data_IF_800731226610
#
_entry.id   IF_800731226610
#
_cell.length_a   1.000
_cell.length_b   1.000
_cell.length_c   1.000
_cell.angle_alpha   90.00
_cell.angle_beta   90.00
_cell.angle_gamma   90.00
#
_symmetry.space_group_name_H-M   'P 1'
#
loop_
_entity.id
_entity.type
_entity.pdbx_description
1 polymer ?
#
# COMPACT_ATOMS: atom_id res chain seq x y z
N UNK A 1 -2.13 -15.04 -11.19
CA UNK A 1 -2.82 -14.02 -10.51
C UNK A 1 -4.62 -13.41 -11.55
N UNK A 2 -4.06 -13.63 -12.14
CA UNK A 2 -5.13 -14.20 -13.26
C UNK A 2 -6.53 -14.77 -12.60
N UNK A 3 -5.98 -15.78 -11.93
CA UNK A 3 -7.06 -17.01 -11.57
C UNK A 3 -7.33 -16.52 -10.25
N UNK A 4 -6.91 -15.84 -9.23
CA UNK A 4 -6.90 -15.56 -7.84
C UNK A 4 -7.83 -14.41 -7.80
N UNK A 5 -7.94 -13.33 -8.72
CA UNK A 5 -8.77 -12.61 -8.58
C UNK A 5 -9.69 -12.09 -9.94
N UNK A 6 -10.33 -12.58 -9.65
CA UNK A 6 -11.67 -11.89 -11.11
C UNK A 6 -11.53 -10.76 -11.18
N UNK A 7 -10.83 -9.99 -12.19
CA UNK A 7 -11.24 -8.71 -12.00
C UNK A 7 -12.94 -7.69 -12.22
N UNK A 8 -13.52 -7.16 -11.55
CA UNK A 8 -14.89 -7.12 -12.09
C UNK A 8 -15.50 -7.18 -13.61
N UNK A 9 -15.63 -8.13 -13.84
CA UNK A 9 -16.15 -8.22 -15.93
C UNK A 9 -16.97 -7.13 -16.13
N UNK A 10 -16.25 -6.22 -16.41
CA UNK A 10 -16.67 -4.71 -16.94
C UNK A 10 -15.39 -3.70 -17.24
N UNK A 11 -14.10 -4.39 -16.24
CA UNK A 11 -13.25 -2.92 -16.55
C UNK A 11 -12.06 -3.61 -17.33
N UNK A 12 -11.94 -2.69 -17.75
CA UNK A 12 -10.01 -2.76 -18.83
C UNK A 12 -9.56 -2.79 -17.88
N UNK A 13 -8.50 -3.44 -17.26
CA UNK A 13 -7.93 -3.81 -15.84
C UNK A 13 -6.50 -2.86 -15.88
N UNK A 14 -6.10 -2.81 -14.93
CA UNK A 14 -5.02 -1.61 -14.72
C UNK A 14 -3.90 -2.09 -15.80
N UNK A 15 -3.76 -0.57 -16.89
CA UNK A 15 -3.14 -1.34 -18.08
C UNK A 15 -1.61 -1.81 -17.68
N UNK A 16 -1.35 -2.14 -16.30
CA UNK A 16 -0.07 -2.33 -16.05
C UNK A 16 0.03 -3.97 -15.18
N UNK A 17 0.99 -4.32 -15.33
CA UNK A 17 1.41 -5.92 -14.75
C UNK A 17 2.36 -5.87 -13.99
N UNK A 18 1.12 -5.38 -12.68
CA UNK A 18 2.38 -5.12 -11.08
C UNK A 18 2.29 -6.55 -10.33
N UNK A 19 2.26 -7.56 -11.47
CA UNK A 19 3.23 -8.96 -10.64
C UNK A 19 4.65 -8.80 -10.00
N UNK A 20 5.72 -8.30 -10.05
CA UNK A 20 6.67 -7.64 -10.03
C UNK A 20 6.55 -7.33 -8.13
N UNK A 21 5.98 -6.22 -8.61
CA UNK A 21 5.43 -5.43 -6.93
C UNK A 21 4.55 -6.10 -6.29
N UNK A 22 3.89 -7.01 -6.56
CA UNK A 22 2.90 -7.85 -5.43
C UNK A 22 3.55 -9.31 -5.13
N UNK A 23 4.99 -9.68 -5.77
CA UNK A 23 6.12 -10.56 -5.06
C UNK A 23 6.94 -9.98 -4.04
N UNK A 24 7.34 -8.64 -4.35
CA UNK A 24 7.98 -8.02 -3.23
C UNK A 24 7.38 -7.98 -2.21
N UNK A 25 6.14 -7.59 -1.95
CA UNK A 25 4.68 -7.47 -0.96
C UNK A 25 4.91 -8.90 -0.50
N UNK A 26 4.98 -9.96 -0.92
CA UNK A 26 5.00 -11.05 -0.58
C UNK A 26 6.42 -11.31 0.08
N UNK A 27 7.32 -11.38 -0.91
CA UNK A 27 8.75 -11.81 0.17
C UNK A 27 8.61 -10.84 1.45
N UNK A 28 8.46 -9.88 1.61
CA UNK A 28 8.26 -8.70 3.01
C UNK A 28 7.12 -9.32 3.88
N UNK A 29 5.93 -9.95 3.82
CA UNK A 29 5.29 -10.97 4.39
C UNK A 29 5.20 -12.41 5.06
N UNK A 30 6.39 -12.89 3.67
CA UNK A 30 7.01 -14.25 4.23
C UNK A 30 8.10 -13.92 4.69
N UNK A 31 8.95 -12.68 4.95
CA UNK A 31 10.10 -12.58 5.66
C UNK A 31 9.59 -12.56 7.12
N UNK A 32 8.28 -11.81 7.28
CA UNK A 32 7.41 -11.78 8.78
C UNK A 32 7.27 -12.70 9.19
N UNK A 33 6.76 -13.94 8.41
CA UNK A 33 6.14 -15.07 8.73
C UNK A 33 7.07 -16.26 8.84
N UNK A 34 8.35 -16.19 8.53
CA UNK A 34 9.12 -17.27 8.30
C UNK A 34 9.33 -17.72 9.75
N UNK A 35 9.38 -16.90 10.80
CA UNK A 35 9.51 -18.05 11.79
C UNK A 35 8.42 -18.24 12.93
N UNK A 36 6.87 -18.20 12.10
CA UNK A 36 5.62 -18.56 13.11
C UNK A 36 5.69 -19.87 12.02
N UNK A 37 4.99 -20.93 13.42
CA UNK A 37 4.82 -22.32 13.15
C UNK A 37 3.58 -23.13 13.25
N UNK A 38 2.69 -22.08 13.76
CA UNK A 38 1.25 -21.93 13.85
C UNK A 38 0.69 -20.78 12.63
N UNK A 39 -0.87 -21.06 12.37
CA UNK A 39 -1.86 -20.47 11.53
C UNK A 39 -2.22 -19.31 12.70
N UNK A 40 -2.44 -19.59 13.35
CA UNK A 40 -2.63 -18.81 14.32
C UNK A 40 -1.62 -17.36 14.34
N UNK A 41 -0.58 -17.58 14.42
CA UNK A 41 0.76 -16.58 14.52
C UNK A 41 0.74 -16.00 13.12
N UNK A 42 1.21 -16.85 12.39
CA UNK A 42 0.46 -16.17 10.60
C UNK A 42 -0.48 -14.92 10.32
N UNK A 43 -1.28 -15.26 10.91
CA UNK A 43 -2.31 -14.73 10.43
C UNK A 43 -2.93 -13.70 11.39
N UNK A 44 -2.37 -13.64 12.65
CA UNK A 44 -2.22 -12.52 13.49
C UNK A 44 -1.09 -11.70 13.26
N UNK A 45 0.22 -12.03 12.71
CA UNK A 45 1.73 -11.33 12.24
C UNK A 45 0.56 -10.60 10.86
N UNK A 46 -0.03 -11.11 9.83
CA UNK A 46 -0.82 -10.68 8.69
C UNK A 46 -1.65 -9.44 9.11
N UNK A 47 -2.19 -9.60 10.20
CA UNK A 47 -3.85 -9.16 10.66
C UNK A 47 -3.12 -7.44 11.16
N UNK A 48 -1.98 -7.67 11.95
CA UNK A 48 -1.19 -6.57 12.76
C UNK A 48 -0.61 -5.53 11.86
N UNK A 49 0.43 -6.19 10.53
CA UNK A 49 0.68 -6.08 9.68
C UNK A 49 -0.37 -4.36 8.51
N UNK A 50 -1.66 -5.21 8.28
CA UNK A 50 -2.63 -4.84 7.43
C UNK A 50 -3.09 -3.38 8.27
N UNK A 51 -3.61 -3.57 9.89
CA UNK A 51 -4.03 -2.63 10.56
C UNK A 51 -3.23 -1.28 10.94
N UNK A 52 -1.61 -1.94 10.83
CA UNK A 52 -0.69 -1.00 11.21
C UNK A 52 -0.20 0.25 9.90
N UNK A 53 -0.27 -0.64 8.87
CA UNK A 53 0.17 -0.19 7.95
C UNK A 53 -0.81 0.74 6.88
N UNK A 54 -2.11 0.28 6.89
CA UNK A 54 -3.08 0.96 5.70
C UNK A 54 -3.73 1.69 6.17
N UNK A 55 -3.81 2.82 5.70
CA UNK A 55 -5.08 4.09 6.20
C UNK A 55 -6.00 3.86 5.86
N UNK A 56 -7.29 3.76 6.65
CA UNK A 56 -8.77 4.10 6.38
C UNK A 56 -8.92 5.24 5.44
N UNK A 57 -9.37 5.43 3.91
CA UNK A 57 -9.48 6.22 3.51
C UNK A 57 -10.63 5.89 1.87
N UNK A 58 -11.30 6.61 1.39
CA UNK A 58 -12.05 6.45 0.68
C UNK A 58 -11.43 7.64 -0.61
N UNK A 59 -10.16 8.34 -0.37
CA UNK A 59 -10.13 9.65 -1.29
C UNK A 59 -9.14 8.63 -2.35
N UNK A 60 -8.88 7.86 -2.51
CA UNK A 60 -8.23 7.36 -4.02
C UNK A 60 -9.64 6.63 -5.37
N UNK A 61 -10.59 7.07 -5.13
CA UNK A 61 -11.70 6.96 -5.60
C UNK A 61 -12.52 5.58 -5.36
N UNK A 62 -13.16 4.98 -5.96
CA UNK A 62 -14.63 3.83 -6.11
C UNK A 62 -13.52 2.75 -6.01
N UNK A 63 -12.60 2.62 -7.13
CA UNK A 63 -11.78 1.60 -7.93
C UNK A 63 -10.59 0.98 -7.00
N UNK A 64 -9.61 2.31 -7.10
CA UNK A 64 -8.40 1.55 -6.15
C UNK A 64 -8.92 1.77 -4.58
N UNK A 65 -9.35 2.11 -3.82
CA UNK A 65 -10.29 2.11 -2.60
C UNK A 65 -10.99 0.85 -2.11
N UNK A 66 -11.64 0.31 -3.31
CA UNK A 66 -12.19 -1.38 -2.76
C UNK A 66 -11.29 -2.30 -3.65
N UNK A 67 -9.92 -2.11 -4.05
CA UNK A 67 -9.45 -3.37 -4.88
C UNK A 67 -8.28 -3.57 -3.15
N UNK A 68 -7.31 -4.62 -3.70
CA UNK A 68 -6.40 -4.84 -3.53
C UNK A 68 -5.47 -4.03 -3.83
N UNK A 69 -4.98 -3.08 -4.44
CA UNK A 69 -4.29 -2.35 -5.23
C UNK A 69 -4.27 -0.76 -4.26
N UNK A 70 -5.48 -0.74 -3.27
CA UNK A 70 -5.64 0.27 -2.48
C UNK A 70 -4.82 0.17 -0.99
N UNK A 71 -5.31 -1.40 -1.06
CA UNK A 71 -4.69 -1.43 0.21
C UNK A 71 -2.93 -1.98 0.56
N UNK A 72 -2.81 -2.66 -0.76
CA UNK A 72 -1.14 -3.44 -0.88
C UNK A 72 -0.19 -2.24 -1.55
N UNK A 73 -0.45 -1.60 -2.44
CA UNK A 73 0.04 -0.24 -2.94
C UNK A 73 0.00 1.08 -2.42
N UNK A 74 -0.97 1.48 -2.39
CA UNK A 74 -1.25 2.83 -1.78
C UNK A 74 -1.37 2.86 -0.09
N UNK A 75 -1.37 1.91 0.25
CA UNK A 75 -1.79 1.80 1.79
C UNK A 75 -2.84 2.45 2.32
N UNK A 76 -3.50 2.96 1.43
CA UNK A 76 -5.08 3.69 1.77
C UNK A 76 -6.39 2.98 0.72
N UNK A 77 -7.45 2.43 1.64
CA UNK A 77 -7.80 1.65 0.90
C UNK A 77 -9.79 1.28 2.38
N UNK A 78 -10.62 1.03 1.66
CA UNK A 78 -11.66 0.94 2.13
C UNK A 78 -11.74 -0.50 2.78
N UNK A 79 -12.90 -1.04 3.77
CA UNK A 79 -12.96 -2.39 4.05
C UNK A 79 -12.85 -3.97 3.09
N UNK A 80 -13.62 -3.21 2.09
CA UNK A 80 -13.02 -3.99 0.65
C UNK A 80 -11.41 -4.64 0.47
N UNK A 81 -10.74 -3.38 0.56
CA UNK A 81 -9.47 -3.68 0.19
C UNK A 81 -8.80 -4.61 1.70
N UNK A 82 -9.37 -3.83 2.82
CA UNK A 82 -8.41 -4.47 4.25
C UNK A 82 -8.79 -6.44 4.16
N UNK A 83 -10.49 -6.39 3.31
CA UNK A 83 -10.33 -8.00 3.10
C UNK A 83 -9.96 -8.66 2.14
N UNK A 84 -9.80 -8.13 1.04
CA UNK A 84 -9.11 -8.55 0.11
C UNK A 84 -7.42 -8.97 0.00
N UNK A 85 -6.87 -7.53 0.74
CA UNK A 85 -5.36 -7.74 0.84
C UNK A 85 -5.20 -9.10 2.35
N UNK A 86 -6.31 -8.85 3.46
CA UNK A 86 -6.16 -10.52 4.13
C UNK A 86 -6.12 -11.97 3.26
N UNK A 87 -7.18 -11.84 2.60
CA UNK A 87 -7.33 -12.81 1.88
C UNK A 87 -5.90 -13.58 0.89
N UNK A 88 -5.38 -12.44 0.68
CA UNK A 88 -4.25 -12.50 -0.20
C UNK A 88 -3.57 -13.28 0.10
N UNK A 89 -2.58 -12.49 1.35
CA UNK A 89 -2.04 -13.20 2.09
C UNK A 89 -2.32 -14.68 3.00
N UNK A 90 -3.54 -14.43 3.67
CA UNK A 90 -3.92 -16.00 3.88
C UNK A 90 -3.50 -17.21 2.65
N UNK A 91 -4.07 -16.86 1.56
CA UNK A 91 -3.94 -18.14 0.15
C UNK A 91 -2.79 -18.22 0.15
N UNK A 92 -1.26 -17.11 0.29
CA UNK A 92 -0.49 -17.99 -0.02
C UNK A 92 0.31 -18.17 0.85
N UNK A 93 -0.10 -18.17 2.00
CA UNK A 93 0.23 -18.67 3.68
C UNK A 93 -0.09 -20.31 3.82
N UNK A 94 -1.35 -20.63 2.31
CA UNK A 94 -1.63 -22.10 2.61
C UNK A 94 -3.32 -21.82 3.91
N UNK A 95 -3.57 -20.76 4.47
CA UNK A 95 -4.00 -20.96 5.42
C UNK A 95 -5.88 -20.18 4.46
N UNK A 96 -7.28 -21.53 4.70
CA UNK A 96 -8.28 -20.69 4.11
C UNK A 96 -9.12 -19.62 4.48
N UNK A 97 -9.20 -18.69 3.48
CA UNK A 97 -9.44 -17.65 3.93
C UNK A 97 -10.48 -16.93 2.68
N UNK A 98 -12.18 -16.72 3.18
CA UNK A 98 -12.70 -16.18 1.97
C UNK A 98 -13.01 -14.63 2.68
N UNK A 99 -13.51 -13.61 1.61
CA UNK A 99 -14.73 -12.39 2.07
C UNK A 99 -15.76 -12.47 1.98
N UNK A 100 -15.97 -11.98 3.14
CA UNK A 100 -17.70 -11.77 3.36
C UNK A 100 -18.34 -10.27 2.83
N UNK A 101 -18.89 -10.05 2.23
CA UNK A 101 -20.39 -8.81 2.07
C UNK A 101 -20.93 -9.04 2.75
N UNK A 102 -21.75 -8.00 3.40
CA UNK A 102 -23.11 -7.61 4.10
C UNK A 102 -22.84 -5.71 5.37
N UNK A 103 -23.30 -6.13 5.68
CA UNK A 103 -23.82 -5.22 6.57
C UNK A 103 -23.20 -4.77 8.06
N UNK A 104 -22.60 -4.01 8.62
CA UNK A 104 -22.13 -3.59 9.92
C UNK A 104 -22.10 -2.45 10.26
N UNK A 105 -22.91 -2.14 11.66
CA UNK A 105 -23.58 -0.60 11.97
C UNK A 105 -23.95 -0.22 10.72
N UNK A 106 -25.24 -0.92 10.60
CA UNK A 106 -25.91 -0.46 9.79
C UNK A 106 -25.18 0.05 8.04
N UNK A 107 -23.75 -0.05 7.80
CA UNK A 107 -23.45 0.69 6.29
C UNK A 107 -23.32 -0.80 6.20
N UNK A 108 -23.14 -0.40 4.46
CA UNK A 108 -22.45 -1.92 3.52
C UNK A 108 -20.67 -2.38 3.97
N UNK A 109 -20.42 -3.36 4.28
CA UNK A 109 -19.25 -3.75 4.70
C UNK A 109 -18.64 -4.89 4.40
N UNK A 110 -17.60 -5.37 4.77
CA UNK A 110 -17.10 -6.60 4.00
C UNK A 110 -15.65 -6.65 4.95
N UNK A 111 -15.68 -8.52 5.13
CA UNK A 111 -14.65 -9.04 5.93
C UNK A 111 -14.15 -9.99 6.03
N UNK A 112 -13.79 -10.99 6.55
CA UNK A 112 -13.10 -11.94 6.20
C UNK A 112 -13.79 -13.47 7.31
N UNK A 113 -14.02 -14.22 6.51
CA UNK A 113 -13.52 -15.88 7.40
C UNK A 113 -12.47 -16.80 7.23
N UNK A 114 -11.93 -16.73 8.28
CA UNK A 114 -10.54 -17.99 8.16
C UNK A 114 -10.62 -19.15 8.75
N UNK A 115 -9.71 -20.09 8.74
CA UNK A 115 -10.09 -21.47 9.58
C UNK A 115 -8.38 -21.76 10.20
N UNK A 116 -8.59 -21.22 11.52
CA UNK A 116 -7.73 -21.67 12.36
C UNK A 116 -7.65 -23.34 12.97
N UNK A 117 -6.95 -24.20 12.83
CA UNK A 117 -7.18 -25.51 13.76
C UNK A 117 -8.47 -26.22 13.32
N UNK A 118 -8.68 -25.77 12.11
CA UNK A 118 -9.98 -27.21 10.94
C UNK A 118 -11.06 -25.89 11.66
N UNK A 119 -11.22 -25.00 12.35
CA UNK A 119 -12.59 -24.05 12.69
C UNK A 119 -12.21 -23.10 11.57
N UNK A 120 -14.09 -22.29 11.60
CA UNK A 120 -13.57 -21.13 10.89
C UNK A 120 -13.81 -20.19 12.14
N UNK A 121 -13.49 -18.84 11.80
CA UNK A 121 -13.32 -17.32 12.33
C UNK A 121 -13.82 -16.54 11.71
N UNK A 122 -14.38 -15.48 12.48
CA UNK A 122 -14.56 -14.11 11.62
C UNK A 122 -13.33 -13.26 12.03
N UNK A 123 -12.50 -12.58 10.93
CA UNK A 123 -11.66 -11.37 11.16
C UNK A 123 -12.18 -10.13 10.16
N UNK A 124 -12.16 -8.80 11.52
CA UNK A 124 -12.33 -7.91 10.57
C UNK A 124 -11.13 -6.74 11.16
N UNK A 125 -9.84 -6.53 10.03
CA UNK A 125 -8.96 -5.92 10.01
C UNK A 125 -9.27 -4.56 10.43
N UNK A 126 -11.01 -3.85 9.18
CA UNK A 126 -11.15 -2.51 9.40
C UNK A 126 -11.32 -2.27 10.72
N UNK A 127 -12.34 -2.76 11.60
CA UNK A 127 -12.72 -2.34 12.69
C UNK A 127 -11.82 -2.73 13.67
N UNK A 128 -10.76 -3.80 13.62
CA UNK A 128 -9.73 -3.31 13.96
C UNK A 128 -8.71 -2.53 14.29
N UNK A 129 -8.59 -1.65 13.02
CA UNK A 129 -7.91 -0.36 12.67
C UNK A 129 -8.77 0.60 13.41
N UNK A 130 -7.65 1.39 14.50
CA UNK A 130 -8.07 2.64 15.08
C UNK A 130 -8.23 3.57 14.83
N UNK A 131 -7.49 3.95 13.33
CA UNK A 131 -7.08 4.61 12.76
C UNK A 131 -8.65 5.07 11.82
N UNK A 132 -9.51 4.32 11.91
CA UNK A 132 -10.36 4.45 11.00
C UNK A 132 -11.50 5.45 12.12
N UNK A 133 -11.30 5.40 12.74
CA UNK A 133 -11.86 6.74 13.32
C UNK A 133 -11.37 7.94 14.40
N UNK A 134 -9.99 8.11 14.50
CA UNK A 134 -9.24 9.06 14.91
C UNK A 134 -8.16 9.30 13.74
N UNK A 135 -7.60 10.52 13.60
CA UNK A 135 -6.84 10.76 12.33
C UNK A 135 -5.57 10.97 12.62
N UNK A 136 -5.14 9.92 14.02
CA UNK A 136 -3.81 10.00 14.45
C UNK A 136 -3.10 9.02 13.93
N UNK A 137 -1.64 9.43 14.43
CA UNK A 137 -0.48 8.66 13.16
C UNK A 137 -0.16 7.62 13.90
N UNK A 138 0.02 7.30 15.69
CA UNK A 138 -0.23 6.28 16.57
C UNK A 138 -1.17 5.47 16.35
N UNK A 139 -1.32 3.91 15.19
CA UNK A 139 -2.52 3.54 15.22
C UNK A 139 -2.83 2.54 16.63
N UNK A 140 -3.52 2.28 17.65
CA UNK A 140 -3.64 1.39 18.04
C UNK A 140 -4.07 -0.16 17.46
N UNK A 141 -3.64 -0.67 17.48
CA UNK A 141 -3.90 -2.08 16.61
C UNK A 141 -4.69 -3.14 17.49
N UNK A 142 -6.38 -3.51 17.20
CA UNK A 142 -6.43 -3.57 18.40
C UNK A 142 -6.64 -5.13 17.33
N UNK A 143 -7.42 -6.03 18.28
CA UNK A 143 -7.76 -7.27 18.40
C UNK A 143 -9.18 -7.73 18.41
N UNK A 144 -9.75 -7.15 18.88
CA UNK A 144 -11.52 -7.41 19.22
C UNK A 144 -12.13 -8.21 18.11
N UNK A 145 -12.04 -7.97 17.23
CA UNK A 145 -12.55 -8.53 15.58
C UNK A 145 -11.87 -9.60 15.14
N UNK A 146 -10.88 -10.45 15.68
CA UNK A 146 -9.57 -10.72 15.47
C UNK A 146 -10.46 -12.58 15.87
N UNK A 147 -10.47 -13.26 15.16
CA UNK A 147 -11.14 -14.90 15.34
C UNK A 147 -12.38 -14.61 15.69
N UNK A 148 -13.23 -13.79 16.20
CA UNK A 148 -14.78 -13.57 16.64
C UNK A 148 -15.77 -15.31 16.29
N UNK A 149 -16.34 -15.65 16.98
CA UNK A 149 -17.73 -16.07 16.58
C UNK A 149 -18.55 -15.43 16.42
N UNK A 150 -19.51 -16.50 15.41
CA UNK A 150 -20.51 -15.86 15.30
C UNK A 150 -21.96 -14.86 16.34
N UNK A 151 -21.56 -15.64 17.40
CA UNK A 151 -22.26 -14.88 18.81
C UNK A 151 -21.66 -13.92 19.33
N UNK A 152 -20.39 -13.45 18.73
CA UNK A 152 -19.50 -12.29 19.24
C UNK A 152 -19.44 -11.37 18.24
N UNK A 153 -20.10 -11.59 16.95
CA UNK A 153 -20.29 -10.94 15.77
C UNK A 153 -21.26 -10.74 15.90
N UNK A 154 -22.28 -10.29 16.73
CA UNK A 154 -23.44 -9.99 16.34
C UNK A 154 -24.09 -9.02 15.46
N UNK A 155 -22.80 -7.57 15.54
CA UNK A 155 -22.78 -6.27 14.87
C UNK A 155 -22.67 -6.47 13.66
N UNK A 156 -22.75 -7.48 12.76
CA UNK A 156 -22.71 -8.08 11.47
C UNK A 156 -23.49 -8.65 10.83
N UNK A 157 -24.07 -8.41 9.91
CA UNK A 157 -25.26 -9.29 9.01
C UNK A 157 -25.08 -9.61 7.67
N UNK A 158 -25.21 -10.59 7.64
CA UNK A 158 -25.32 -11.36 5.88
C UNK A 158 -25.97 -12.44 5.01
N UNK A 159 -25.62 -12.61 3.99
CA UNK A 159 -26.42 -13.54 3.44
C UNK A 159 -25.59 -14.90 3.45
N UNK A 160 -26.24 -15.84 4.19
CA UNK A 160 -25.16 -16.99 4.89
C UNK A 160 -24.85 -17.99 3.53
N UNK A 161 -25.56 -18.05 2.57
CA UNK A 161 -24.98 -18.64 1.65
C UNK A 161 -23.93 -18.64 0.94
N UNK A 162 -23.57 -19.57 0.88
CA UNK A 162 -21.91 -19.90 0.41
C UNK A 162 -21.16 -19.20 1.43
N UNK A 163 -20.92 -19.12 2.73
CA UNK A 163 -20.11 -18.92 3.69
C UNK A 163 -20.28 -20.22 4.56
N UNK A 164 -19.18 -20.20 5.40
CA UNK A 164 -18.98 -21.26 6.82
C UNK A 164 -19.40 -21.20 7.90
N UNK A 165 -19.72 -21.52 8.96
CA UNK A 165 -20.18 -21.53 10.34
C UNK A 165 -19.04 -21.17 11.09
N UNK A 166 -19.80 -20.20 11.81
CA UNK A 166 -18.03 -19.89 12.79
C UNK A 166 -18.68 -19.49 13.94
N UNK A 167 -19.11 -21.10 14.74
CA UNK A 167 -19.75 -21.23 15.92
C UNK A 167 -18.89 -21.47 16.93
N UNK A 168 -17.34 -22.03 16.76
CA UNK A 168 -16.69 -22.08 17.61
C UNK A 168 -15.90 -21.11 18.54
N UNK A 169 -15.86 -21.09 19.97
CA UNK A 169 -15.96 -19.78 20.54
C UNK A 169 -14.74 -19.66 21.16
N UNK A 170 -13.47 -20.44 21.23
CA UNK A 170 -12.22 -20.38 21.35
C UNK A 170 -11.52 -19.35 21.81
N UNK A 171 -11.11 -18.23 20.88
CA UNK A 171 -11.11 -17.21 20.48
C UNK A 171 -12.08 -16.14 21.26
N UNK A 172 -12.91 -16.09 21.79
CA UNK A 172 -13.75 -14.95 22.11
C UNK A 172 -13.13 -13.76 23.43
N UNK A 173 -12.81 -15.18 24.55
CA UNK A 173 -12.78 -14.58 25.68
C UNK A 173 -11.21 -14.61 26.20
N UNK A 174 -10.09 -14.55 25.40
CA UNK A 174 -8.99 -14.65 25.39
C UNK A 174 -8.21 -14.37 25.31
N UNK A 175 -7.01 -13.57 26.68
CA UNK A 175 -6.27 -12.13 27.40
C UNK A 175 -6.19 -11.48 26.72
N UNK A 176 -5.37 -11.88 25.67
CA UNK A 176 -4.49 -10.99 24.93
C UNK A 176 -5.33 -10.14 24.13
N UNK A 177 -6.46 -10.33 23.91
CA UNK A 177 -7.45 -9.76 22.61
C UNK A 177 -7.65 -8.80 23.01
N UNK A 178 -7.53 -8.32 24.54
CA UNK A 178 -7.92 -6.72 24.99
C UNK A 178 -6.45 -5.94 25.31
N UNK A 179 -5.56 -6.11 24.35
CA UNK A 179 -4.24 -5.74 24.31
C UNK A 179 -4.42 -4.80 22.69
N UNK A 180 -4.46 -3.77 22.96
CA UNK A 180 -5.34 -2.68 21.69
C UNK A 180 -3.19 -2.15 21.45
N UNK A 181 -2.72 -2.96 20.74
CA UNK A 181 -1.09 -2.71 20.74
C UNK A 181 -0.77 -4.13 19.79
N UNK A 182 0.25 -4.21 18.72
CA UNK A 182 0.88 -4.79 17.73
C UNK A 182 1.19 -5.87 18.75
N UNK A 183 1.49 -7.04 18.33
CA UNK A 183 1.87 -8.11 18.97
C UNK A 183 2.88 -8.84 18.05
N UNK A 184 4.04 -9.58 18.41
CA UNK A 184 4.62 -10.45 18.11
C UNK A 184 4.39 -11.81 17.75
N UNK A 185 5.06 -12.60 16.96
CA UNK A 185 4.94 -14.27 17.12
C UNK A 185 6.20 -14.90 16.58
N UNK A 186 6.62 -15.81 17.12
CA UNK A 186 7.99 -16.58 17.43
C UNK A 186 7.89 -17.89 17.66
N UNK A 187 7.57 -18.85 16.49
CA UNK A 187 7.97 -20.25 17.53
C UNK A 187 7.35 -20.81 18.09
N UNK A 188 5.92 -20.67 17.85
CA UNK A 188 4.89 -21.15 18.72
C UNK A 188 4.57 -20.27 19.99
N UNK A 189 4.72 -19.05 19.87
CA UNK A 189 4.62 -18.51 21.22
C UNK A 189 4.01 -16.81 20.55
N UNK A 190 3.08 -16.23 21.16
CA UNK A 190 2.19 -14.82 20.95
C UNK A 190 2.95 -14.11 21.93
N UNK A 191 3.72 -13.12 21.53
CA UNK A 191 4.02 -11.64 22.49
C UNK A 191 3.25 -10.83 22.44
N UNK A 192 2.94 -10.57 23.92
CA UNK A 192 2.25 -9.54 24.26
C UNK A 192 2.69 -8.48 25.01
N UNK A 193 2.51 -7.50 24.85
CA UNK A 193 2.91 -5.87 26.14
C UNK A 193 1.45 -5.70 26.96
N UNK A 194 2.10 -5.48 28.07
CA UNK A 194 0.58 -5.02 28.06
C UNK A 194 0.63 -5.01 30.30
N UNK A 195 -0.27 -5.29 30.65
CA UNK A 195 -0.74 -5.53 32.24
C UNK A 195 -1.63 -6.34 32.45
N UNK A 196 -1.89 -7.21 33.27
CA UNK A 196 -2.52 -8.14 33.73
C UNK A 196 -2.92 -8.61 35.05
N UNK A 197 -3.50 -8.94 35.33
CA UNK A 197 -3.77 -9.87 37.22
C UNK A 197 -3.35 -10.90 36.99
N UNK A 198 -2.37 -10.94 38.19
CA UNK A 198 -1.91 -12.44 38.71
C UNK A 198 -1.34 -12.24 40.06
N UNK A 199 -2.83 -13.41 40.71
CA UNK A 199 -2.55 -13.43 41.89
C UNK A 199 -2.84 -12.15 43.07
N UNK A 200 -3.73 -11.91 42.05
CA UNK A 200 -4.22 -10.37 42.94
C UNK A 200 -3.93 -9.21 43.19
N UNK A 201 -2.66 -8.85 41.96
CA UNK A 201 -1.74 -8.05 41.69
C UNK A 201 -1.49 -7.41 39.81
N UNK A 202 -1.34 -6.79 39.38
CA UNK A 202 -1.21 -6.02 38.37
C UNK A 202 0.04 -6.16 38.07
N UNK A 203 0.53 -7.30 37.61
CA UNK A 203 2.02 -7.29 36.96
C UNK A 203 1.62 -6.33 35.09
N UNK A 204 2.92 -5.94 34.99
CA UNK A 204 3.54 -4.88 33.90
C UNK A 204 4.31 -5.81 32.84
N UNK A 205 4.53 -6.12 32.07
CA UNK A 205 5.48 -6.27 30.83
C UNK A 205 5.55 -7.15 29.81
N UNK A 206 6.28 -7.84 29.49
CA UNK A 206 5.92 -9.01 28.33
C UNK A 206 5.50 -10.23 28.03
N UNK A 207 4.17 -10.69 27.94
CA UNK A 207 3.44 -11.66 28.30
C UNK A 207 3.77 -12.79 26.76
N UNK A 208 4.33 -13.55 27.31
CA UNK A 208 3.66 -14.97 26.12
C UNK A 208 3.05 -15.93 26.32
N UNK A 209 1.82 -16.29 25.12
CA UNK A 209 1.21 -17.10 24.93
C UNK A 209 1.63 -18.18 24.27
N UNK A 210 0.85 -19.65 24.45
CA UNK A 210 1.28 -20.33 23.74
C UNK A 210 0.31 -20.47 22.49
N UNK A 211 0.79 -20.64 21.22
CA UNK A 211 -0.11 -20.07 19.88
C UNK A 211 -0.79 -21.61 19.40
N UNK A 212 -0.37 -22.98 20.46
CA UNK A 212 -1.15 -24.16 19.85
C UNK A 212 -2.30 -24.13 21.10
N UNK A 213 -1.96 -23.07 22.17
CA UNK A 213 -3.25 -22.89 23.68
C UNK A 213 -3.24 -21.69 24.07
N UNK A 214 -3.29 -20.62 23.20
CA UNK A 214 -4.01 -19.81 23.05
C UNK A 214 -4.97 -19.03 24.44
N UNK A 215 -5.94 -19.98 24.94
CA UNK A 215 -7.14 -19.71 25.90
C UNK A 215 -5.95 -19.71 26.83
N UNK A 216 -4.53 -20.39 27.51
CA UNK A 216 -4.16 -20.37 28.52
C UNK A 216 -3.67 -18.60 29.00
N UNK A 217 -3.75 -18.67 30.22
CA UNK A 217 -2.89 -17.24 30.91
C UNK A 217 -1.65 -16.88 30.51
N UNK A 218 -0.90 -16.27 30.28
CA UNK A 218 -0.15 -15.60 29.66
C UNK A 218 0.84 -15.52 30.73
N UNK A 219 2.09 -15.91 30.43
CA UNK A 219 3.96 -16.29 30.99
C UNK A 219 4.00 -14.75 30.82
N UNK A 220 4.16 -14.68 31.90
CA UNK A 220 5.39 -12.94 32.28
C UNK A 220 6.74 -13.44 31.91
N UNK A 221 7.25 -12.97 30.80
CA UNK A 221 8.83 -13.73 30.32
C UNK A 221 9.48 -11.90 30.49
N UNK A 222 9.16 -11.24 30.24
CA UNK A 222 9.98 -9.57 30.66
C UNK A 222 8.88 -8.61 31.89
N UNK A 223 9.09 -8.35 33.05
CA UNK A 223 8.86 -7.96 34.01
C UNK A 223 8.81 -6.38 33.73
N UNK A 224 7.73 -5.38 33.69
CA UNK A 224 8.41 -3.96 33.28
C UNK A 224 8.20 -2.99 34.58
N UNK A 225 8.28 -2.89 35.32
CA UNK A 225 7.56 -1.76 36.45
C UNK A 225 7.96 -0.16 36.07
N UNK A 226 8.09 0.29 35.10
CA UNK A 226 8.37 1.56 34.64
C UNK A 226 7.23 1.87 34.04
N UNK A 227 6.92 3.44 34.39
CA UNK A 227 5.84 4.09 33.99
C UNK A 227 5.44 5.27 33.56
N UNK A 228 4.65 5.36 32.51
CA UNK A 228 4.64 6.27 31.77
C UNK A 228 3.96 7.24 32.07
N UNK A 229 4.14 8.81 31.78
CA UNK A 229 3.03 10.16 32.10
C UNK A 229 2.17 9.82 31.10
N UNK A 230 1.05 9.50 31.46
CA UNK A 230 -0.24 9.22 30.48
C UNK A 230 -0.81 10.66 30.29
N UNK A 231 -0.32 11.31 31.01
CA UNK A 231 -1.17 12.58 31.30
C UNK A 231 -0.63 13.57 32.23
N UNK A 232 -0.61 14.84 33.17
CA UNK A 232 0.13 15.70 33.52
C UNK A 232 0.26 15.20 35.02
N UNK A 233 -1.20 14.39 35.42
CA UNK A 233 -1.75 14.14 36.62
C UNK A 233 -1.61 12.51 36.86
N UNK A 234 -1.54 11.49 35.89
CA UNK A 234 -1.46 10.19 35.86
C UNK A 234 -0.24 9.91 35.04
N UNK A 235 0.12 8.37 35.45
CA UNK A 235 1.40 7.97 34.90
C UNK A 235 0.32 6.24 34.60
N UNK A 236 0.34 5.58 34.20
CA UNK A 236 0.31 4.34 33.37
C UNK A 236 1.10 3.28 33.14
N UNK A 237 1.33 2.30 33.57
CA UNK A 237 1.90 0.90 33.20
C UNK A 237 1.69 0.14 31.96
N UNK A 238 2.66 -0.72 31.73
CA UNK A 238 1.77 -1.58 30.02
C UNK A 238 2.00 -0.55 28.90
N UNK A 239 2.24 0.16 29.07
CA UNK A 239 2.67 1.14 27.92
C UNK A 239 3.82 1.07 26.63
N UNK A 240 4.43 -0.27 27.04
CA UNK A 240 5.71 -0.54 26.16
C UNK A 240 4.84 -0.82 25.04
N UNK A 241 5.25 -0.61 23.45
CA UNK A 241 5.50 -1.27 21.97
C UNK A 241 6.52 -2.39 22.04
N UNK A 242 5.93 -3.70 21.56
CA UNK A 242 6.97 -4.33 20.96
C UNK A 242 7.17 -4.64 19.46
N UNK A 243 8.71 -5.07 19.35
CA UNK A 243 8.73 -5.21 17.69
C UNK A 243 9.66 -6.54 17.64
N UNK A 244 9.63 -7.62 16.65
CA UNK A 244 10.43 -8.04 16.09
C UNK A 244 10.80 -8.22 15.29
N UNK A 245 12.49 -8.38 15.07
CA UNK A 245 13.32 -7.77 13.95
C UNK A 245 14.47 -8.71 14.33
N UNK A 246 14.87 -9.04 13.01
CA UNK A 246 16.58 -10.28 13.20
C UNK A 246 16.52 -11.48 14.38
N UNK A 247 15.50 -12.21 14.30
CA UNK A 247 15.22 -13.51 15.74
C UNK A 247 15.55 -12.36 17.24
N UNK A 248 14.99 -10.90 17.01
CA UNK A 248 15.33 -10.43 18.34
C UNK A 248 13.80 -9.76 18.90
N UNK A 249 13.42 -9.83 20.26
CA UNK A 249 12.19 -8.67 20.19
C UNK A 249 13.12 -7.74 21.20
N UNK A 250 12.37 -6.42 20.19
CA UNK A 250 12.56 -5.60 20.58
C UNK A 250 11.48 -4.28 21.27
N UNK A 251 11.73 -4.12 22.81
CA UNK A 251 10.82 -3.14 23.52
C UNK A 251 11.44 -1.78 23.81
N UNK A 252 10.31 -1.07 24.40
CA UNK A 252 10.91 0.37 24.87
C UNK A 252 9.97 0.31 26.26
N UNK A 253 11.23 0.75 26.71
CA UNK A 253 10.58 1.98 28.51
C UNK A 253 10.25 2.80 28.16
N UNK A 254 9.66 3.68 29.61
CA UNK A 254 9.61 5.12 29.07
C UNK A 254 11.20 6.14 28.29
N UNK A 255 12.21 5.25 28.84
CA UNK A 255 13.36 6.46 28.51
C UNK A 255 14.51 5.65 27.46
N UNK A 256 14.25 4.25 27.41
CA UNK A 256 15.46 3.43 26.44
C UNK A 256 14.53 1.83 25.87
N UNK A 257 15.35 1.60 24.72
CA UNK A 257 14.93 0.46 24.00
C UNK A 257 15.95 -0.12 24.79
N UNK A 258 15.31 -1.91 24.41
CA UNK A 258 15.68 -3.26 24.89
C UNK A 258 15.64 -3.71 23.73
N UNK A 259 16.58 -5.00 23.71
CA UNK A 259 15.96 -6.38 22.99
C UNK A 259 16.57 -7.20 23.71
N UNK A 260 16.10 -8.89 23.25
CA UNK A 260 15.54 -9.47 24.05
C UNK A 260 16.00 -10.85 23.12
N UNK A 261 16.70 -11.77 23.34
CA UNK A 261 17.02 -12.83 22.49
C UNK A 261 16.16 -14.23 22.86
N UNK A 262 14.31 -14.62 21.82
CA UNK A 262 13.76 -15.46 22.09
C UNK A 262 14.12 -16.82 22.18
N UNK A 263 15.72 -16.87 21.78
CA UNK A 263 16.35 -18.54 21.60
C UNK A 263 17.43 -18.80 22.93
N UNK A 264 17.66 -17.80 23.55
CA UNK A 264 18.41 -17.90 24.59
C UNK A 264 18.26 -17.57 25.89
N UNK A 265 16.92 -17.46 26.03
CA UNK A 265 16.62 -16.78 27.51
C UNK A 265 17.15 -16.32 28.44
N UNK A 266 17.80 -15.46 27.58
CA UNK A 266 19.02 -14.26 28.07
C UNK A 266 18.65 -13.20 28.82
N UNK A 267 19.00 -12.55 29.78
CA UNK A 267 18.32 -11.00 30.32
C UNK A 267 18.41 -10.30 29.07
N UNK A 268 17.68 -9.15 29.18
CA UNK A 268 17.47 -8.44 27.73
C UNK A 268 18.42 -7.42 27.98
N UNK A 269 18.97 -6.94 26.90
CA UNK A 269 19.88 -5.89 26.92
C UNK A 269 19.96 -4.81 26.08
N UNK A 270 20.26 -3.95 27.07
CA UNK A 270 19.69 -2.05 26.37
C UNK A 270 20.45 -1.87 25.38
N UNK A 271 19.55 -1.49 24.41
CA UNK A 271 20.08 -0.87 22.73
C UNK A 271 20.52 0.45 22.87
N UNK A 272 19.66 1.15 23.68
CA UNK A 272 19.84 2.60 23.65
C UNK A 272 19.12 3.28 25.18
N UNK A 273 19.50 4.42 25.78
CA UNK A 273 19.15 5.42 26.15
C UNK A 273 18.72 6.75 25.58
N UNK A 274 17.57 7.94 26.07
CA UNK A 274 17.22 8.78 25.55
C UNK A 274 18.33 9.74 26.03
N UNK A 275 19.19 10.86 25.65
CA UNK A 275 19.96 11.63 26.24
C UNK A 275 18.75 12.32 27.12
N UNK A 276 19.69 12.61 28.09
CA UNK A 276 18.61 14.01 28.86
C UNK A 276 18.24 15.08 28.55
N UNK A 277 18.60 15.34 27.19
CA UNK A 277 17.93 16.80 26.70
C UNK A 277 16.75 16.65 25.89
N UNK A 278 16.50 14.97 25.70
CA UNK A 278 15.53 14.77 24.95
C UNK A 278 14.12 14.62 26.53
N UNK A 279 13.32 15.66 25.84
CA UNK A 279 12.03 15.28 26.98
C UNK A 279 11.40 14.58 26.38
N UNK A 280 10.29 14.01 27.41
CA UNK A 280 9.33 12.87 27.14
C UNK A 280 9.47 11.44 27.30
N UNK A 281 8.99 10.81 26.77
CA UNK A 281 8.64 9.21 27.02
C UNK A 281 8.75 8.77 25.55
N UNK A 282 8.72 7.13 25.25
CA UNK A 282 8.72 6.66 23.85
C UNK A 282 8.16 6.46 24.17
N UNK A 283 6.75 5.97 23.19
CA UNK A 283 5.13 5.88 23.53
C UNK A 283 5.34 5.06 21.71
N UNK A 284 6.16 5.05 20.67
CA UNK A 284 6.33 4.06 19.60
C UNK A 284 7.21 3.45 19.72
N UNK A 285 7.17 2.66 18.99
CA UNK A 285 8.64 1.72 18.40
C UNK A 285 7.95 0.91 17.27
N UNK A 286 8.89 0.97 16.33
CA UNK A 286 9.09 -0.06 15.03
C UNK A 286 10.31 -0.13 14.93
N UNK A 287 11.17 -1.47 14.58
CA UNK A 287 12.48 -1.87 13.77
C UNK A 287 12.48 -2.33 12.92
N UNK A 288 13.08 -1.70 11.74
CA UNK A 288 13.44 -2.30 10.18
C UNK A 288 14.64 -1.91 9.82
N UNK A 289 14.92 -2.28 8.45
CA UNK A 289 15.88 -1.23 8.17
C UNK A 289 17.78 -1.38 8.61
N UNK A 290 17.62 -2.30 9.63
CA UNK A 290 19.03 -1.86 10.73
C UNK A 290 18.85 -0.62 11.47
N UNK A 291 17.77 -0.55 11.84
CA UNK A 291 17.42 0.81 12.43
C UNK A 291 15.91 0.87 13.45
N UNK A 292 16.06 1.45 14.60
CA UNK A 292 15.15 1.60 15.49
C UNK A 292 14.65 2.66 15.03
N UNK A 293 13.06 3.29 14.81
CA UNK A 293 12.32 4.01 14.73
C UNK A 293 11.70 4.49 15.99
N UNK A 294 11.25 5.28 16.81
CA UNK A 294 10.78 5.70 17.86
C UNK A 294 10.18 7.42 17.73
N UNK A 295 8.83 7.30 18.74
CA UNK A 295 8.45 8.55 18.93
C UNK A 295 8.04 8.82 20.14
N UNK A 296 9.00 9.84 20.42
CA UNK A 296 8.71 10.45 21.65
C UNK A 296 7.88 11.84 21.84
N UNK A 297 7.03 12.00 23.57
CA UNK A 297 6.19 13.00 23.43
C UNK A 297 5.79 13.09 25.14
N UNK A 298 5.96 14.31 25.76
CA UNK A 298 5.65 14.45 27.20
C UNK A 298 4.73 13.26 27.86
N UNK A 299 3.20 13.33 27.26
CA UNK A 299 2.37 12.64 27.70
C UNK A 299 1.76 11.73 26.64
N UNK A 300 1.24 10.84 26.50
CA UNK A 300 0.29 9.87 25.24
C UNK A 300 -0.49 10.83 24.09
N UNK A 301 -0.93 11.26 24.40
CA UNK A 301 -2.08 12.44 23.56
C UNK A 301 -1.28 13.80 23.13
N UNK A 302 -0.26 13.81 23.40
CA UNK A 302 0.45 15.26 22.94
C UNK A 302 1.08 14.43 21.33
N UNK A 303 1.79 15.96 20.66
CA UNK A 303 2.08 15.69 19.49
C UNK A 303 3.38 14.94 19.47
N UNK A 304 3.82 14.09 18.82
CA UNK A 304 4.99 13.26 19.07
C UNK A 304 6.21 13.33 18.02
N UNK A 305 6.85 13.36 18.58
CA UNK A 305 8.32 13.85 17.79
C UNK A 305 9.15 12.34 17.10
N UNK A 306 9.23 12.32 15.61
CA UNK A 306 9.38 11.08 15.22
C UNK A 306 11.31 10.99 15.17
N UNK A 307 11.97 9.87 15.73
CA UNK A 307 13.09 9.88 16.21
C UNK A 307 13.64 8.57 15.34
N UNK A 308 15.09 8.13 15.12
CA UNK A 308 15.96 7.09 14.57
C UNK A 308 16.77 6.66 15.03
N UNK A 309 17.24 5.55 15.50
CA UNK A 309 18.23 4.64 16.25
C UNK A 309 19.11 3.81 15.34
N UNK A 310 19.94 3.92 14.72
CA UNK A 310 21.24 2.65 13.96
C UNK A 310 21.32 2.28 14.87
N UNK A 311 20.99 0.68 14.25
CA UNK A 311 21.24 -0.89 15.26
C UNK A 311 22.23 -1.68 14.09
N UNK A 312 22.51 -1.42 13.06
CA UNK A 312 23.30 -1.79 11.83
C UNK A 312 23.70 -0.88 11.02
N UNK A 313 24.90 -0.80 11.05
CA UNK A 313 25.45 0.25 10.38
C UNK A 313 26.28 0.14 8.87
N UNK A 314 25.85 -1.42 9.21
CA UNK A 314 26.49 -2.08 7.69
C UNK A 314 24.80 -1.83 6.94
N UNK A 315 23.77 -1.93 7.14
CA UNK A 315 22.65 -1.88 6.13
C UNK A 315 22.36 -0.91 5.41
N UNK A 316 22.45 -1.90 4.24
CA UNK A 316 22.29 -0.10 2.71
C UNK A 316 21.01 -0.73 2.20
N UNK A 317 20.16 0.10 2.28
CA UNK A 317 19.59 1.08 1.65
C UNK A 317 19.48 0.27 0.17
N UNK A 318 18.41 -0.64 -0.70
CA UNK A 318 18.21 -0.81 -2.02
C UNK A 318 18.10 0.37 -2.91
N UNK A 319 18.30 -0.29 -4.30
CA UNK A 319 17.98 0.84 -5.31
C UNK A 319 16.17 1.09 -5.12
N UNK A 320 16.12 2.37 -5.89
CA UNK A 320 14.79 2.50 -5.60
C UNK A 320 13.97 1.85 -7.15
N UNK A 321 13.21 1.20 -6.63
CA UNK A 321 12.57 0.56 -7.76
C UNK A 321 11.80 1.27 -9.11
N UNK A 322 11.66 2.63 -8.88
CA UNK A 322 10.86 3.33 -9.66
C UNK A 322 10.78 3.37 -11.20
N UNK A 323 10.01 2.83 -11.47
CA UNK A 323 9.91 2.45 -13.10
C UNK A 323 8.62 3.07 -13.83
N UNK A 324 8.62 3.58 -15.39
CA UNK A 324 7.84 4.25 -16.47
C UNK A 324 7.01 3.01 -17.19
N UNK A 325 6.37 3.13 -18.04
CA UNK A 325 5.58 2.30 -18.95
C UNK A 325 5.99 2.32 -19.95
N UNK A 326 6.48 3.42 -20.56
CA UNK A 326 7.28 4.45 -21.46
C UNK A 326 7.86 5.27 -21.05
N UNK A 327 8.92 4.65 -21.32
CA UNK A 327 10.29 5.45 -21.60
C UNK A 327 10.63 6.79 -22.78
N UNK A 328 9.87 6.05 -23.88
CA UNK A 328 9.52 7.15 -25.00
C UNK A 328 8.39 7.46 -25.17
N UNK A 329 7.47 9.07 -25.33
CA UNK A 329 6.10 9.08 -25.83
C UNK A 329 6.32 9.63 -26.54
N UNK A 330 5.40 9.78 -27.75
CA UNK A 330 4.86 10.92 -28.75
C UNK A 330 3.78 11.20 -28.71
N UNK A 331 3.96 12.81 -28.45
CA UNK A 331 2.31 13.61 -28.23
C UNK A 331 2.14 14.29 -29.45
N UNK A 332 1.17 14.79 -29.68
CA UNK A 332 1.06 15.96 -31.14
C UNK A 332 0.24 17.02 -30.34
N UNK A 333 0.64 18.30 -31.22
CA UNK A 333 -0.70 19.43 -30.30
C UNK A 333 -1.72 19.47 -30.68
N UNK A 334 -2.35 19.93 -30.22
CA UNK A 334 -3.98 19.49 -30.20
C UNK A 334 -4.81 18.34 -30.14
N UNK A 335 -3.69 17.37 -30.45
CA UNK A 335 -3.92 15.89 -30.34
C UNK A 335 -4.95 15.12 -29.04
N UNK A 336 -5.38 14.15 -28.38
CA UNK A 336 -5.69 13.28 -27.28
C UNK A 336 -4.54 13.66 -26.20
N UNK A 337 -5.25 13.99 -25.37
CA UNK A 337 -4.54 13.90 -23.71
C UNK A 337 -3.49 12.55 -23.31
N UNK A 338 -2.17 12.22 -23.15
CA UNK A 338 -1.40 11.57 -23.02
C UNK A 338 -0.96 11.37 -21.37
N UNK A 339 -0.71 10.47 -21.05
CA UNK A 339 -0.27 10.39 -19.19
C UNK A 339 0.83 9.28 -19.63
N UNK A 340 1.78 10.00 -18.56
CA UNK A 340 3.46 9.15 -17.51
C UNK A 340 2.49 8.33 -16.93
N UNK A 341 2.58 6.55 -16.72
CA UNK A 341 2.24 6.22 -15.87
C UNK A 341 3.15 5.38 -15.16
N UNK A 342 3.51 5.52 -14.08
CA UNK A 342 4.28 4.72 -13.49
C UNK A 342 4.03 3.13 -13.66
N UNK A 343 5.13 2.62 -13.85
CA UNK A 343 5.33 0.86 -13.86
C UNK A 343 5.32 0.42 -12.20
N UNK A 344 4.78 -0.39 -11.50
CA UNK A 344 5.37 -0.71 -10.60
C UNK A 344 5.10 0.04 -9.07
N UNK A 345 5.73 -0.28 -8.14
CA UNK A 345 6.19 0.18 -7.12
C UNK A 345 6.86 1.29 -6.79
N UNK A 346 6.26 2.62 -6.30
CA UNK A 346 7.04 3.84 -6.22
C UNK A 346 6.62 3.85 -4.99
N UNK A 347 7.31 3.65 -3.86
CA UNK A 347 7.32 3.98 -2.36
C UNK A 347 8.02 5.33 -1.81
N UNK A 348 7.33 6.37 -1.47
CA UNK A 348 7.45 7.45 -1.10
C UNK A 348 6.88 8.13 -2.01
N UNK A 349 7.33 9.83 -1.63
CA UNK A 349 6.13 10.60 -2.34
C UNK A 349 6.38 10.94 -3.86
N UNK A 350 6.18 10.85 -4.40
CA UNK A 350 5.74 10.70 -6.24
C UNK A 350 6.00 12.14 -6.81
N UNK A 351 6.66 12.80 -7.55
CA UNK A 351 6.88 13.79 -8.29
C UNK A 351 7.04 13.72 -9.71
N UNK A 352 6.49 14.40 -10.73
CA UNK A 352 6.51 14.82 -12.06
C UNK A 352 7.24 16.13 -12.27
N UNK A 353 8.38 16.49 -13.30
CA UNK A 353 8.75 17.45 -13.59
C UNK A 353 9.08 17.65 -15.31
N UNK A 354 8.36 18.58 -15.39
CA UNK A 354 9.11 18.70 -17.55
C UNK A 354 10.14 19.60 -17.10
N UNK A 355 11.43 19.05 -17.52
CA UNK A 355 11.92 19.90 -17.63
C UNK A 355 12.40 21.00 -18.68
N UNK A 356 11.34 20.71 -19.73
CA UNK A 356 11.57 21.68 -20.75
C UNK A 356 9.81 22.28 -20.93
N UNK A 357 9.10 23.04 -19.84
CA UNK A 357 7.94 23.24 -19.89
C UNK A 357 7.18 24.11 -20.93
N UNK A 358 8.20 25.31 -21.61
CA UNK A 358 7.47 25.55 -23.06
C UNK A 358 7.50 24.67 -24.13
N UNK A 359 7.86 23.73 -24.13
CA UNK A 359 7.63 22.34 -25.29
C UNK A 359 6.78 21.48 -24.45
N UNK A 360 6.27 21.02 -23.77
CA UNK A 360 5.67 20.12 -23.10
C UNK A 360 5.75 20.17 -21.36
N UNK A 361 4.59 21.23 -20.92
CA UNK A 361 4.46 20.87 -19.53
C UNK A 361 4.09 19.55 -19.21
N UNK A 362 3.65 19.41 -17.42
CA UNK A 362 2.54 18.44 -16.89
C UNK A 362 1.68 19.01 -15.93
N UNK A 363 0.90 18.40 -15.33
CA UNK A 363 0.11 18.09 -14.03
C UNK A 363 -0.64 17.06 -13.79
N UNK A 364 -0.30 16.51 -12.84
CA UNK A 364 -0.10 15.77 -11.75
C UNK A 364 -1.52 15.19 -11.79
N UNK A 365 -2.15 14.11 -12.25
CA UNK A 365 -3.36 13.60 -12.62
C UNK A 365 -3.55 12.06 -11.96
N UNK A 366 -4.47 11.54 -10.94
CA UNK A 366 -4.61 10.01 -10.08
C UNK A 366 -3.67 9.90 -9.34
N UNK A 367 -3.65 10.22 -8.18
CA UNK A 367 -3.45 9.71 -6.33
C UNK A 367 -1.48 9.61 -6.78
N UNK A 368 -0.33 10.56 -7.03
CA UNK A 368 0.63 10.80 -7.85
C UNK A 368 1.76 9.63 -8.25
N UNK A 369 0.64 8.76 -8.97
CA UNK A 369 0.64 7.44 -10.00
C UNK A 369 0.85 8.35 -11.36
N UNK A 370 0.15 9.41 -11.99
CA UNK A 370 0.55 9.15 -13.25
C UNK A 370 0.28 10.91 -12.88
N UNK A 371 0.94 11.79 -14.69
CA UNK A 371 0.50 12.61 -14.95
C UNK A 371 0.16 13.04 -16.27
N UNK A 372 -0.58 14.18 -16.50
CA UNK A 372 -1.04 14.55 -17.81
C UNK A 372 0.36 15.31 -18.18
N UNK A 373 0.35 15.06 -19.99
CA UNK A 373 1.30 15.72 -20.90
C UNK A 373 0.38 16.73 -21.09
N UNK A 374 0.99 18.23 -21.67
CA UNK A 374 0.40 19.70 -21.89
C UNK A 374 1.33 19.93 -22.95
N UNK A 375 1.01 19.20 -24.38
CA UNK A 375 1.84 19.57 -25.20
C UNK A 375 1.83 21.30 -25.50
N UNK A 376 2.51 22.26 -26.02
CA UNK A 376 2.70 23.66 -26.12
C UNK A 376 3.10 24.15 -27.34
N UNK A 377 4.54 23.15 -27.59
CA UNK A 377 5.25 23.50 -29.35
C UNK A 377 5.85 22.33 -29.61
N UNK A 378 5.92 22.27 -31.12
CA UNK A 378 6.64 20.74 -31.01
C UNK A 378 8.31 21.04 -31.01
N UNK A 379 9.04 19.71 -30.64
CA UNK A 379 9.86 19.72 -30.59
C UNK A 379 10.32 18.46 -29.45
N UNK A 380 11.48 18.15 -28.58
CA UNK A 380 11.79 17.77 -27.40
C UNK A 380 11.59 17.83 -26.43
N UNK A 381 11.05 16.91 -25.15
CA UNK A 381 10.93 17.62 -23.84
C UNK A 381 11.61 16.44 -22.86
N UNK A 382 11.32 16.62 -21.90
CA UNK A 382 12.13 15.00 -21.01
C UNK A 382 10.82 15.97 -19.77
N UNK A 383 10.62 14.75 -18.83
CA UNK A 383 9.62 14.30 -17.78
C UNK A 383 10.62 13.65 -17.03
N UNK A 384 10.58 14.39 -15.78
CA UNK A 384 11.53 13.58 -14.64
C UNK A 384 10.61 12.61 -13.49
N UNK A 385 10.47 11.82 -13.37
CA UNK A 385 9.50 10.63 -12.45
C UNK A 385 10.64 10.82 -10.92
N UNK A 386 10.61 11.41 -10.13
CA UNK A 386 11.39 11.47 -9.06
C UNK A 386 10.44 11.05 -7.73
N UNK A 387 10.89 9.39 -6.99
CA UNK A 387 10.72 9.35 -5.84
C UNK A 387 11.50 9.50 -4.63
N UNK A 388 11.18 9.95 -3.47
CA UNK A 388 11.89 10.03 -2.47
C UNK A 388 12.41 9.05 -1.69
N UNK A 389 13.60 8.95 -1.07
CA UNK A 389 13.98 7.91 -0.14
C UNK A 389 12.93 7.29 1.00
N UNK A 390 13.15 6.30 1.08
CA UNK A 390 12.33 5.26 2.09
C UNK A 390 13.06 4.59 2.80
N UNK A 391 12.51 4.27 4.22
CA UNK A 391 13.44 3.60 5.17
C UNK A 391 13.98 2.23 4.29
N UNK A 392 13.52 2.27 3.29
CA UNK A 392 13.87 0.41 2.58
C UNK A 392 14.77 1.13 1.11
N UNK A 393 14.41 2.10 0.57
CA UNK A 393 14.36 2.53 -0.76
C UNK A 393 15.38 3.62 -0.64
N UNK A 394 16.65 3.66 -1.26
CA UNK A 394 17.34 5.46 -1.86
C UNK A 394 16.16 5.76 -2.59
N UNK A 395 16.43 7.76 -2.78
CA UNK A 395 15.83 8.00 -4.21
C UNK A 395 16.18 7.77 -4.99
N UNK A 396 15.04 7.41 -5.90
CA UNK A 396 15.13 6.92 -7.45
C UNK A 396 14.06 8.20 -8.33
N UNK A 397 15.13 8.03 -9.43
CA UNK A 397 14.42 9.06 -10.46
C UNK A 397 14.15 8.11 -11.50
N UNK A 398 13.43 8.83 -12.50
CA UNK A 398 13.24 7.85 -14.26
C UNK A 398 12.91 8.75 -15.08
N UNK A 399 13.45 9.23 -16.34
CA UNK A 399 13.32 10.15 -17.19
C UNK A 399 12.16 9.53 -18.50
N UNK A 400 11.62 10.33 -18.98
CA UNK A 400 10.50 9.75 -19.92
C UNK A 400 10.74 11.06 -21.25
N UNK A 401 11.37 10.61 -22.40
CA UNK A 401 11.44 11.66 -23.28
C UNK A 401 9.98 11.39 -24.10
N UNK A 402 9.90 12.90 -24.09
CA UNK A 402 8.68 13.67 -24.77
C UNK A 402 9.24 14.41 -26.07
N UNK A 403 8.13 13.66 -27.26
CA UNK A 403 8.56 14.21 -28.46
C UNK A 403 7.28 14.68 -28.54
N UNK A 404 7.27 16.04 -29.17
CA UNK A 404 5.89 16.54 -29.20
C UNK A 404 5.60 17.15 -31.05
N UNK A 405 4.95 16.23 -31.63
CA UNK A 405 4.76 16.78 -33.31
C UNK A 405 3.93 17.86 -33.55
N UNK A 406 4.59 19.14 -34.39
CA UNK A 406 3.41 19.84 -35.22
C UNK A 406 2.32 19.10 -34.75
N UNK A 407 0.88 20.11 -34.89
CA UNK A 407 -0.31 19.86 -35.38
C UNK A 407 -0.04 19.25 -36.49
N UNK A 408 -0.67 17.68 -37.09
CA UNK A 408 -0.82 17.58 -38.49
C UNK A 408 -2.24 18.09 -39.40
N UNK A 409 -2.80 18.88 -38.76
CA UNK A 409 -3.83 19.91 -38.87
C UNK A 409 -3.64 21.43 -39.79
N UNK A 410 -2.16 21.65 -39.51
CA UNK A 410 -1.47 22.83 -40.12
C UNK A 410 -0.24 22.03 -41.14
N UNK A 411 -0.24 21.08 -41.74
CA UNK A 411 0.57 21.16 -43.39
C UNK A 411 -0.17 21.53 -43.99
N UNK A 412 0.47 22.64 -44.32
CA UNK A 412 0.27 23.58 -45.39
C UNK A 412 -0.13 23.47 -46.63
N UNK A 413 -1.65 23.13 -46.85
CA UNK A 413 -2.17 22.52 -48.34
C UNK A 413 -1.84 23.59 -49.47
N UNK A 414 -1.29 23.02 -50.20
CA UNK A 414 -1.26 23.03 -51.74
C UNK A 414 -2.34 23.45 -52.58
N UNK A 415 -2.10 24.34 -53.31
CA UNK A 415 -3.18 24.68 -54.04
C UNK A 415 -3.08 23.85 -55.21
N UNK A 416 -4.06 22.47 -56.00
CA UNK A 416 -3.59 22.28 -57.28
C UNK A 416 -4.05 22.93 -58.65
N UNK A 417 -3.62 23.26 -59.29
CA UNK A 417 -3.68 24.13 -60.81
C UNK A 417 -3.17 23.07 -61.51
N UNK A 418 -4.71 22.72 -62.69
CA UNK A 418 -4.23 22.19 -63.71
C UNK A 418 -5.40 22.93 -64.95
N UNK A 419 -4.21 22.92 -66.38
CA UNK A 419 -5.73 23.22 -67.51
C UNK A 419 -5.71 22.10 -68.50
N UNK A 420 -6.19 22.35 -69.34
CA UNK A 420 -6.44 21.43 -70.39
C UNK A 420 -6.51 22.04 -71.47
N UNK A 421 -5.52 21.37 -72.74
CA UNK A 421 -5.64 22.49 -73.91
C UNK A 421 -7.28 22.13 -74.92
N UNK A 422 -7.49 23.47 -76.05
CA UNK A 422 -8.25 23.25 -76.58
C UNK A 422 -8.68 21.73 -77.24
N UNK A 423 -8.11 20.68 -77.09
CA UNK A 423 -8.47 19.57 -77.83
C UNK A 423 -8.94 18.39 -76.72
N UNK A 424 -8.93 18.42 -75.83
CA UNK A 424 -9.32 17.31 -74.71
C UNK A 424 -9.89 18.20 -73.21
N UNK A 425 -9.95 17.67 -72.47
CA UNK A 425 -10.53 17.32 -71.09
C UNK A 425 -9.30 16.96 -70.14
N UNK A 426 -8.63 17.50 -68.73
CA UNK A 426 -8.18 16.89 -67.86
C UNK A 426 -8.44 16.79 -66.88
N UNK A 427 -8.49 15.82 -66.20
CA UNK A 427 -9.35 15.29 -64.66
C UNK A 427 -7.67 14.49 -64.06
N UNK A 428 -7.90 15.04 -62.88
CA UNK A 428 -6.99 14.89 -61.68
C UNK A 428 -7.50 13.84 -61.04
N UNK A 429 -6.82 12.81 -59.92
CA UNK A 429 -7.45 12.24 -58.91
C UNK A 429 -6.13 11.71 -57.95
N UNK A 430 -6.70 11.91 -57.02
CA UNK A 430 -5.68 11.17 -55.79
C UNK A 430 -5.06 9.62 -56.04
N UNK A 431 -3.76 9.44 -56.26
CA UNK A 431 -3.53 8.22 -56.67
C UNK A 431 -3.31 6.85 -55.92
N UNK A 432 -3.59 7.61 -54.52
CA UNK A 432 -3.68 6.84 -53.41
C UNK A 432 -5.30 6.38 -53.13
N UNK A 433 -6.47 7.07 -52.92
CA UNK A 433 -8.16 6.97 -52.59
C UNK A 433 -8.67 6.99 -54.29
N UNK A 434 -7.94 7.18 -55.30
CA UNK A 434 -9.30 7.52 -56.26
C UNK A 434 -10.16 8.56 -56.39
N UNK A 435 -9.86 9.18 -55.27
CA UNK A 435 -10.66 10.23 -55.16
C UNK A 435 -10.94 11.75 -56.28
N UNK A 436 -11.75 12.20 -57.07
CA UNK A 436 -11.74 13.28 -58.04
C UNK A 436 -11.01 14.82 -57.42
N UNK A 437 -10.15 15.21 -58.06
CA UNK A 437 -9.72 16.07 -57.44
C UNK A 437 -9.86 17.76 -58.91
N UNK A 438 -10.68 18.56 -58.22
CA UNK A 438 -10.87 19.79 -58.85
C UNK A 438 -9.91 20.82 -59.10
N UNK A 439 -9.31 21.50 -60.06
CA UNK A 439 -8.98 22.53 -60.41
C UNK A 439 -9.27 23.61 -59.05
N UNK A 440 -7.97 23.81 -58.38
CA UNK A 440 -8.24 24.77 -56.96
C UNK A 440 -8.47 23.75 -55.97
N UNK A 441 -8.19 22.34 -55.91
CA UNK A 441 -8.39 21.26 -54.70
C UNK A 441 -6.83 21.77 -53.79
N UNK A 442 -7.55 21.78 -52.48
CA UNK A 442 -6.28 21.85 -51.33
C UNK A 442 -6.18 20.85 -51.14
N UNK A 443 -4.24 20.46 -51.30
CA UNK A 443 -3.74 18.65 -50.91
C UNK A 443 -2.66 19.06 -50.40
N UNK A 444 -2.38 18.19 -49.59
CA UNK A 444 -1.34 18.00 -48.66
C UNK A 444 0.07 17.79 -49.45
N UNK A 445 0.61 18.25 -48.95
CA UNK A 445 2.71 18.55 -49.68
C UNK A 445 2.84 16.73 -49.78
N UNK A 446 2.98 16.33 -50.73
CA UNK A 446 3.41 15.19 -51.66
C UNK A 446 2.17 14.19 -51.48
N UNK A 447 0.73 14.76 -51.71
CA UNK A 447 0.14 14.03 -52.05
C UNK A 447 0.32 13.58 -53.97
N UNK A 448 0.33 11.89 -53.89
CA UNK A 448 0.44 11.66 -55.58
C UNK A 448 -0.61 12.02 -56.51
N UNK A 449 -0.61 12.98 -57.45
CA UNK A 449 -1.80 13.10 -57.92
C UNK A 449 -1.69 12.23 -59.76
N UNK A 450 -2.70 11.77 -60.06
CA UNK A 450 -2.69 10.92 -61.16
C UNK A 450 -3.65 12.05 -62.31
N UNK A 451 -3.13 12.21 -63.41
CA UNK A 451 -3.62 13.00 -64.75
C UNK A 451 -4.17 12.30 -65.02
N UNK A 452 -5.22 12.31 -65.96
CA UNK A 452 -5.86 11.19 -66.67
C UNK A 452 -6.86 12.39 -68.05
N UNK A 453 -5.92 12.32 -69.10
CA UNK A 453 -6.75 12.75 -70.55
C UNK A 453 -7.45 12.36 -71.36
N UNK A 454 -8.62 12.92 -71.65
CA UNK A 454 -9.29 12.20 -72.90
C UNK A 454 -9.38 13.26 -73.77
N UNK A 455 -9.05 12.97 -75.10
CA UNK A 455 -9.17 13.71 -76.55
C UNK A 455 -10.78 13.62 -76.37
N UNK A 456 -10.92 15.11 -77.43
CA UNK A 456 -12.40 15.37 -78.15
C UNK A 456 -12.46 14.33 -78.80
#
# INVERSE_FOLDING_TARGET
LKTYYPYHSGDTGSPFDRTEELEREWEMVEEMTENCTTDLEKALVVHDHLVRTIQYSASLGAFVAHDIEGAIFEKKCVCEGYALAYKYYMNRLNIPCKVVSGVSKGQPHAWNQIKINGKWYFVDATWDDGSCVLEEKSHPVKHEYFLKSETEFSDHTWNREGYEICNDTTYDNVEWKWVSRKMAAYKGGLYVAGSFPRDGVIKSGIWRYDSEDPTQKGELVVEIEDEWPVSQYNKGKGCMEIAYYDGMLYYNTPKAVWKWNFDKNTEPEKVFELEENVSGSIWYLHVADGKVYYETSLYEKNEKEKREYVIDVNYQKVKHPIAVTSPVMTVELGGNAKEVFLQGAAPGIVTFKANNPDICDVEEAYADRSCKLIPKKAGEATVTVHATATDHYLEGSVDVKIIVKGDSSTEQKITLQYESGSNGSLRAVNAATGENLSNGAQILPNTEVQFMASPN
#
